data_IF_473779286080
#
_entry.id   IF_473779286080
#
_cell.length_a   1.000
_cell.length_b   1.000
_cell.length_c   1.000
_cell.angle_alpha   90.00
_cell.angle_beta   90.00
_cell.angle_gamma   90.00
#
_symmetry.space_group_name_H-M   'P 1'
#
loop_
_entity.id
_entity.type
_entity.pdbx_description
1 polymer ?
#
# COMPACT_ATOMS: atom_id res chain seq x y z
N UNK A 1 41.22 19.63 -22.17
CA UNK A 1 39.69 18.87 -22.53
C UNK A 1 39.76 17.54 -22.76
N UNK A 2 38.49 16.74 -22.17
CA UNK A 2 38.14 15.89 -21.70
C UNK A 2 37.28 15.11 -23.32
N UNK A 3 37.34 14.49 -23.75
CA UNK A 3 36.94 13.92 -25.51
C UNK A 3 36.13 13.15 -24.53
N UNK A 4 34.75 13.55 -25.01
CA UNK A 4 33.33 12.66 -24.90
C UNK A 4 32.76 12.37 -26.40
N UNK A 5 32.55 11.06 -26.09
CA UNK A 5 32.02 9.85 -27.21
C UNK A 5 30.47 10.04 -27.26
N UNK A 6 29.42 10.37 -27.78
CA UNK A 6 28.08 10.30 -28.29
C UNK A 6 27.50 9.51 -29.33
N UNK A 7 26.30 9.25 -29.10
CA UNK A 7 25.82 8.71 -30.27
C UNK A 7 25.59 9.47 -31.35
N UNK A 8 25.25 9.09 -32.55
CA UNK A 8 25.09 10.57 -33.86
C UNK A 8 23.62 10.80 -33.35
N UNK A 9 23.33 11.92 -34.28
CA UNK A 9 22.19 12.66 -33.94
C UNK A 9 20.54 11.69 -34.34
N UNK A 10 21.10 10.87 -35.15
CA UNK A 10 19.79 10.25 -35.42
C UNK A 10 19.43 8.98 -34.67
N UNK A 11 20.65 8.46 -34.12
CA UNK A 11 20.58 7.54 -33.04
C UNK A 11 20.04 8.28 -31.46
N UNK A 12 20.29 9.72 -31.44
CA UNK A 12 20.01 10.18 -30.10
C UNK A 12 18.46 10.14 -30.11
N UNK A 13 18.21 10.54 -31.33
CA UNK A 13 16.41 10.89 -31.62
C UNK A 13 15.98 9.26 -31.19
N UNK A 14 16.49 8.46 -31.64
CA UNK A 14 16.22 7.32 -31.65
C UNK A 14 16.24 6.33 -29.85
N UNK A 15 17.22 6.36 -29.63
CA UNK A 15 17.59 6.28 -27.69
C UNK A 15 16.25 7.00 -26.82
N UNK A 16 15.62 8.90 -27.39
CA UNK A 16 14.97 9.20 -26.84
C UNK A 16 13.54 9.04 -26.96
N UNK A 17 13.22 8.60 -28.29
CA UNK A 17 11.67 7.91 -28.71
C UNK A 17 11.73 6.60 -27.97
N UNK A 18 12.62 6.04 -27.83
CA UNK A 18 12.35 4.43 -26.68
C UNK A 18 11.98 5.13 -25.68
N UNK A 19 12.66 6.09 -24.41
CA UNK A 19 13.24 6.12 -23.25
C UNK A 19 11.43 6.73 -22.82
N UNK A 20 10.81 7.52 -23.75
CA UNK A 20 9.61 8.60 -23.88
C UNK A 20 8.39 7.65 -23.87
N UNK A 21 8.92 6.61 -24.81
CA UNK A 21 7.61 5.74 -25.01
C UNK A 21 7.40 4.43 -23.70
N UNK A 22 8.51 4.67 -22.65
CA UNK A 22 8.21 4.12 -21.42
C UNK A 22 7.70 5.23 -20.38
N UNK A 23 7.93 6.17 -20.20
CA UNK A 23 7.48 7.34 -19.59
C UNK A 23 6.28 7.53 -20.03
N UNK A 24 5.64 7.87 -21.24
CA UNK A 24 4.13 7.53 -21.90
C UNK A 24 3.23 6.87 -21.27
N UNK A 25 3.89 5.39 -21.40
CA UNK A 25 3.12 4.01 -20.40
C UNK A 25 3.38 4.43 -19.03
N UNK A 26 4.20 4.64 -18.46
CA UNK A 26 4.05 4.89 -17.47
C UNK A 26 2.85 5.83 -16.35
N UNK A 27 2.98 7.08 -16.93
CA UNK A 27 2.45 8.14 -17.05
C UNK A 27 0.76 7.76 -17.15
N UNK A 28 0.16 7.03 -18.33
CA UNK A 28 -0.57 7.05 -19.04
C UNK A 28 -1.24 5.91 -17.61
N UNK A 29 -0.57 4.36 -17.55
CA UNK A 29 -1.15 3.40 -16.15
C UNK A 29 -1.38 3.93 -15.20
N UNK A 30 -0.60 5.50 -14.30
CA UNK A 30 -0.81 6.37 -13.30
C UNK A 30 -2.04 7.05 -13.66
N UNK A 31 -2.44 7.24 -14.62
CA UNK A 31 -3.54 8.06 -14.88
C UNK A 31 -4.71 7.06 -14.86
N UNK A 32 -4.90 5.87 -15.20
CA UNK A 32 -5.90 5.27 -14.59
C UNK A 32 -5.69 4.38 -13.26
N UNK A 33 -4.89 4.45 -13.11
CA UNK A 33 -5.02 4.16 -11.08
C UNK A 33 -5.91 4.83 -10.66
N UNK A 34 -5.39 5.85 -10.89
CA UNK A 34 -6.21 7.95 -10.05
C UNK A 34 -7.55 7.31 -10.50
N UNK A 35 -7.77 7.23 -11.79
CA UNK A 35 -9.24 6.70 -12.16
C UNK A 35 -10.02 5.84 -11.92
N UNK A 36 -9.23 4.74 -11.41
CA UNK A 36 -9.75 3.74 -10.82
C UNK A 36 -9.78 3.70 -9.55
N UNK A 37 -8.90 3.90 -8.57
CA UNK A 37 -9.46 4.08 -7.17
C UNK A 37 -10.35 5.27 -6.80
N UNK A 38 -10.65 6.60 -7.77
CA UNK A 38 -11.69 7.43 -7.71
C UNK A 38 -12.93 6.76 -8.06
N UNK A 39 -13.18 5.95 -8.89
CA UNK A 39 -14.37 4.93 -9.11
C UNK A 39 -14.60 4.55 -7.95
N UNK A 40 -13.74 3.59 -7.57
CA UNK A 40 -13.98 2.32 -6.38
C UNK A 40 -14.67 3.59 -5.03
N UNK A 41 -13.55 4.05 -4.79
CA UNK A 41 -13.78 5.35 -3.51
C UNK A 41 -15.52 5.86 -3.90
N UNK A 42 -15.73 6.40 -5.00
CA UNK A 42 -17.25 7.05 -5.47
C UNK A 42 -18.66 5.28 -4.58
N UNK A 43 -17.92 4.67 -5.14
CA UNK A 43 -19.05 3.42 -4.96
C UNK A 43 -18.84 2.84 -3.48
N UNK A 44 -17.74 2.99 -2.75
CA UNK A 44 -17.77 3.09 -1.30
C UNK A 44 -18.43 4.28 -0.47
N UNK A 45 -18.50 5.59 -1.42
CA UNK A 45 -19.19 6.90 -0.45
C UNK A 45 -20.44 6.78 -0.57
N UNK A 46 -21.02 6.11 -1.93
CA UNK A 46 -22.48 5.51 -2.34
C UNK A 46 -23.21 4.55 -1.56
N UNK A 47 -22.75 3.41 -1.04
CA UNK A 47 -23.04 2.36 -0.32
C UNK A 47 -23.29 3.01 0.92
N UNK A 48 -21.80 3.27 1.67
CA UNK A 48 -21.71 3.00 3.10
C UNK A 48 -21.38 5.01 3.67
N UNK A 49 -20.61 5.33 3.15
CA UNK A 49 -20.04 6.43 3.66
C UNK A 49 -20.77 7.49 4.38
N UNK A 50 -22.26 7.32 3.67
CA UNK A 50 -24.03 8.06 4.38
C UNK A 50 -24.29 7.80 5.87
N UNK A 51 -23.22 6.79 6.34
CA UNK A 51 -23.67 6.12 7.56
C UNK A 51 -22.21 6.35 8.53
N UNK A 52 -22.74 6.58 9.93
CA UNK A 52 -22.16 6.91 10.78
C UNK A 52 -22.50 6.28 12.09
N UNK A 53 -21.69 5.81 13.32
CA UNK A 53 -21.91 5.20 14.48
C UNK A 53 -22.80 6.00 14.96
N UNK A 54 -24.32 6.31 15.61
CA UNK A 54 -24.99 6.71 16.24
C UNK A 54 -26.36 7.38 15.20
N UNK A 55 -26.23 7.05 14.10
CA UNK A 55 -26.79 7.11 12.88
C UNK A 55 -28.25 5.52 13.15
N UNK A 56 -29.22 6.45 13.06
CA UNK A 56 -30.49 4.83 12.57
C UNK A 56 -29.54 4.44 10.94
N UNK A 57 -29.55 3.12 11.51
CA UNK A 57 -28.96 2.40 10.44
C UNK A 57 -29.88 1.78 9.80
N UNK A 58 -29.99 1.14 8.25
CA UNK A 58 -30.28 0.27 7.73
C UNK A 58 -31.21 -1.04 8.58
N UNK A 59 -31.97 -1.73 8.23
CA UNK A 59 -32.55 -3.07 8.75
C UNK A 59 -31.05 -3.99 8.43
N UNK A 60 -30.93 -4.79 9.92
CA UNK A 60 -29.91 -5.50 9.84
C UNK A 60 -28.55 -5.21 9.89
N UNK A 61 -28.50 -3.78 9.63
CA UNK A 61 -26.45 -2.77 9.96
C UNK A 61 -26.59 -3.03 11.63
N UNK A 62 -25.42 -2.86 12.43
CA UNK A 62 -24.95 -2.91 13.11
C UNK A 62 -24.09 -1.67 13.11
N UNK A 63 -22.93 -2.17 14.45
CA UNK A 63 -22.50 -1.34 15.19
C UNK A 63 -20.97 -2.45 15.47
N UNK A 64 -19.78 -2.49 14.78
CA UNK A 64 -18.74 -3.56 15.36
C UNK A 64 -18.00 -2.88 15.81
N UNK A 65 -16.59 -3.94 16.55
CA UNK A 65 -15.71 -3.07 16.55
C UNK A 65 -14.63 -3.51 15.41
N UNK A 66 -13.87 -2.83 15.48
CA UNK A 66 -12.85 -2.92 13.96
C UNK A 66 -12.23 -4.58 14.38
N UNK A 67 -11.78 -5.07 15.69
CA UNK A 67 -11.33 -6.69 15.22
C UNK A 67 -12.28 -7.44 15.45
N UNK A 68 -13.58 -7.44 15.13
CA UNK A 68 -14.40 -8.74 14.72
C UNK A 68 -14.51 -8.77 13.20
N UNK A 69 -13.75 -7.77 12.31
CA UNK A 69 -13.66 -7.85 11.08
C UNK A 69 -12.23 -8.38 10.86
N UNK A 70 -11.27 -8.29 11.41
CA UNK A 70 -9.93 -9.50 11.63
C UNK A 70 -8.94 -8.95 12.76
N UNK A 71 -7.75 -9.78 12.75
CA UNK A 71 -6.73 -10.08 13.57
C UNK A 71 -5.85 -8.67 13.10
N UNK A 72 -6.04 -7.95 14.63
CA UNK A 72 -5.01 -6.88 14.62
C UNK A 72 -4.10 -7.73 15.24
N UNK A 73 -2.71 -6.88 14.79
CA UNK A 73 -1.50 -6.83 15.15
C UNK A 73 -0.63 -5.59 14.44
N UNK A 74 0.10 -5.34 15.57
CA UNK A 74 0.99 -4.12 16.07
C UNK A 74 2.74 -4.51 15.34
N UNK A 75 2.99 -4.31 14.40
CA UNK A 75 4.36 -4.54 14.11
C UNK A 75 5.29 -4.56 15.18
N UNK A 76 6.68 -4.83 14.37
CA UNK A 76 7.72 -4.69 15.38
C UNK A 76 9.41 -4.47 14.93
N UNK A 77 10.01 -3.81 15.44
CA UNK A 77 11.28 -4.11 14.87
C UNK A 77 12.47 -5.19 15.35
N UNK A 78 12.52 -6.28 14.43
CA UNK A 78 13.87 -7.10 15.37
C UNK A 78 14.85 -6.58 15.95
N UNK A 79 15.99 -6.84 17.09
CA UNK A 79 16.86 -5.98 17.44
C UNK A 79 18.41 -5.88 16.34
N UNK A 80 18.33 -4.51 16.70
CA UNK A 80 19.09 -3.83 15.71
C UNK A 80 20.61 -4.43 16.24
N UNK A 81 20.99 -4.85 16.93
CA UNK A 81 21.93 -5.15 17.43
C UNK A 81 22.41 -6.49 16.36
N UNK A 82 21.62 -7.43 15.95
CA UNK A 82 21.72 -8.48 15.11
C UNK A 82 21.62 -8.23 14.28
N UNK A 83 22.72 -8.24 13.07
CA UNK A 83 22.93 -7.43 11.49
C UNK A 83 21.95 -8.57 10.86
N UNK A 84 22.29 -9.99 11.41
CA UNK A 84 21.87 -11.09 10.51
C UNK A 84 20.46 -10.96 10.44
N UNK A 85 19.70 -10.32 11.09
CA UNK A 85 18.22 -9.92 11.11
C UNK A 85 17.31 -9.09 9.73
N UNK A 86 18.69 -8.37 9.43
CA UNK A 86 18.71 -7.57 8.42
C UNK A 86 19.07 -8.20 6.49
N UNK A 87 18.20 -8.20 5.59
CA UNK A 87 18.70 -9.20 4.43
C UNK A 87 17.51 -8.35 3.14
N UNK A 88 17.13 -9.86 2.49
CA UNK A 88 16.46 -9.04 1.37
C UNK A 88 14.99 -10.31 1.23
N UNK A 89 14.74 -11.02 2.44
CA UNK A 89 13.73 -12.05 2.17
C UNK A 89 12.54 -11.66 2.19
N UNK A 90 12.32 -10.97 3.46
CA UNK A 90 10.99 -10.56 4.00
C UNK A 90 10.71 -8.77 3.87
N UNK A 91 9.73 -8.20 3.28
CA UNK A 91 9.68 -6.72 3.38
C UNK A 91 9.12 -6.58 4.56
N UNK A 92 9.90 -5.23 5.03
CA UNK A 92 10.05 -5.33 6.43
C UNK A 92 9.13 -3.53 6.23
N UNK A 93 7.75 -3.42 6.58
CA UNK A 93 7.44 -2.26 5.95
C UNK A 93 7.37 -1.27 7.16
N UNK A 94 7.39 -0.14 6.48
CA UNK A 94 7.86 1.18 7.21
C UNK A 94 6.75 2.38 6.80
N UNK A 95 6.82 3.33 7.21
CA UNK A 95 5.64 5.02 7.19
C UNK A 95 6.28 5.05 5.94
N UNK A 96 7.60 5.44 5.43
CA UNK A 96 8.01 5.77 4.04
C UNK A 96 7.55 5.02 3.03
N UNK A 97 7.54 3.80 3.20
CA UNK A 97 6.90 2.73 2.22
C UNK A 97 5.49 2.60 2.01
N UNK A 98 4.83 3.49 2.74
CA UNK A 98 3.20 3.57 2.48
C UNK A 98 2.43 4.84 1.77
N UNK A 99 3.61 5.94 1.62
CA UNK A 99 2.81 7.04 0.93
C UNK A 99 2.73 6.99 -0.44
N UNK A 100 1.38 7.54 -0.47
CA UNK A 100 1.04 7.67 -1.70
C UNK A 100 0.50 6.15 -2.84
N UNK A 101 0.63 4.72 -1.65
CA UNK A 101 0.36 3.63 -2.29
C UNK A 101 -0.57 3.03 -1.34
N UNK A 102 -1.43 2.56 -2.51
CA UNK A 102 -2.47 1.20 -2.45
C UNK A 102 -1.98 0.22 -1.75
N UNK A 103 -0.95 -0.41 -2.88
CA UNK A 103 -0.48 -1.54 -2.64
C UNK A 103 0.84 -1.71 -2.27
N UNK A 104 1.88 -1.99 -1.48
CA UNK A 104 3.16 -1.92 -1.18
C UNK A 104 3.82 -3.08 -1.93
N UNK A 105 4.41 -3.24 -2.88
CA UNK A 105 5.03 -4.20 -4.21
C UNK A 105 6.92 -4.06 -3.38
N UNK A 106 6.86 -3.29 -2.88
CA UNK A 106 8.76 -3.37 -2.19
C UNK A 106 8.75 -2.03 -1.23
N UNK A 107 10.03 -2.36 -0.65
CA UNK A 107 9.91 -1.96 0.55
C UNK A 107 11.80 -1.45 0.87
N UNK A 108 11.92 -0.14 1.37
CA UNK A 108 13.75 -0.18 1.33
C UNK A 108 14.39 -0.72 2.16
N UNK A 109 13.73 -1.13 3.36
CA UNK A 109 14.14 -2.22 4.08
C UNK A 109 13.60 -3.63 4.15
N UNK A 110 14.35 -4.51 3.93
CA UNK A 110 13.79 -6.32 4.21
C UNK A 110 14.47 -6.78 5.24
N UNK A 111 13.74 -8.03 5.94
CA UNK A 111 14.20 -8.78 6.85
C UNK A 111 14.92 -10.03 6.74
N UNK A 112 15.72 -10.44 6.72
CA UNK A 112 16.36 -12.30 6.38
C UNK A 112 15.20 -13.39 7.14
N UNK A 113 15.14 -14.51 6.49
CA UNK A 113 14.33 -15.46 7.11
C UNK A 113 14.86 -15.26 8.42
N UNK A 114 15.79 -15.49 9.24
CA UNK A 114 15.74 -15.43 10.65
C UNK A 114 15.53 -14.49 11.44
N UNK A 115 15.73 -13.23 11.38
CA UNK A 115 15.13 -11.64 11.30
C UNK A 115 13.58 -12.09 11.66
N UNK A 116 13.09 -12.33 10.35
CA UNK A 116 11.21 -12.41 10.48
C UNK A 116 10.76 -13.78 11.31
N UNK A 117 11.93 -14.69 11.99
CA UNK A 117 11.56 -16.01 12.60
C UNK A 117 11.56 -15.46 13.79
N UNK A 118 12.61 -14.42 14.27
CA UNK A 118 12.84 -14.00 15.72
C UNK A 118 11.31 -13.41 16.19
N UNK A 119 10.48 -13.21 15.32
CA UNK A 119 9.16 -12.04 15.59
C UNK A 119 8.11 -12.68 14.58
N UNK A 120 7.92 -14.33 14.53
CA UNK A 120 7.11 -14.80 13.50
C UNK A 120 5.33 -14.58 13.80
N UNK A 121 5.46 -14.40 15.13
CA UNK A 121 3.94 -13.79 15.24
C UNK A 121 3.63 -12.23 14.95
N UNK A 122 4.39 -11.96 14.16
CA UNK A 122 3.97 -10.31 13.40
C UNK A 122 4.07 -9.99 11.94
N UNK A 123 3.87 -12.12 11.57
CA UNK A 123 4.02 -12.48 10.28
C UNK A 123 2.33 -11.75 9.74
N UNK A 124 2.52 -10.99 8.65
CA UNK A 124 1.31 -10.66 7.91
C UNK A 124 1.14 -11.46 6.44
N UNK A 125 -0.18 -11.80 5.97
CA UNK A 125 0.01 -12.25 4.96
C UNK A 125 -0.42 -11.61 3.92
N UNK A 126 -0.22 -11.42 2.51
CA UNK A 126 -1.18 -10.93 1.66
C UNK A 126 -2.75 -10.74 1.85
N UNK A 127 -2.50 -9.31 1.47
CA UNK A 127 -3.82 -8.85 1.56
C UNK A 127 -4.31 -8.61 2.70
N UNK A 128 -3.24 -8.19 4.15
CA UNK A 128 -3.17 -7.49 5.02
C UNK A 128 -3.34 -6.50 5.02
N UNK A 129 -4.34 -5.34 5.87
CA UNK A 129 -4.05 -3.55 5.52
C UNK A 129 -3.39 -3.04 6.87
N UNK A 130 -2.68 -2.37 6.08
CA UNK A 130 -1.60 -1.47 6.97
C UNK A 130 -1.82 -0.36 7.13
N UNK A 131 -2.39 0.33 8.85
CA UNK A 131 -1.92 1.35 9.06
C UNK A 131 -1.16 2.80 9.35
N UNK A 132 -0.86 3.34 9.45
CA UNK A 132 0.52 4.12 10.11
C UNK A 132 -0.49 4.50 11.62
N UNK A 133 0.01 4.52 12.46
CA UNK A 133 -0.77 4.85 14.19
C UNK A 133 0.18 5.73 14.68
N UNK A 134 1.83 6.42 14.80
CA UNK A 134 2.79 7.24 15.30
C UNK A 134 3.08 7.99 13.97
N UNK A 135 3.15 9.07 14.74
CA UNK A 135 3.48 10.29 14.23
C UNK A 135 3.13 10.63 12.94
N UNK A 136 3.16 10.11 11.80
CA UNK A 136 2.14 10.51 10.81
C UNK A 136 0.64 9.15 10.66
N UNK A 137 -0.33 9.24 11.18
CA UNK A 137 -1.58 9.00 11.43
C UNK A 137 -2.11 8.08 10.35
N UNK A 138 -2.88 7.63 9.86
CA UNK A 138 -3.95 7.41 9.02
C UNK A 138 -3.12 6.92 7.52
N UNK A 139 -1.61 6.82 7.29
CA UNK A 139 -1.87 6.18 5.81
C UNK A 139 -1.99 4.81 5.94
N UNK A 140 -3.04 4.22 5.04
CA UNK A 140 -3.29 2.95 4.39
C UNK A 140 -2.59 2.21 3.34
N UNK A 141 -2.03 1.63 3.28
CA UNK A 141 -1.79 0.48 2.30
C UNK A 141 -1.91 -0.86 2.87
N UNK A 142 -2.11 -1.62 1.77
CA UNK A 142 -2.40 -3.35 1.06
C UNK A 142 -1.04 -4.10 1.34
N UNK A 143 -0.65 -4.83 1.87
CA UNK A 143 0.59 -6.02 1.84
C UNK A 143 0.13 -7.00 0.69
N UNK A 144 1.23 -6.80 -0.78
CA UNK A 144 1.46 -7.75 -1.53
C UNK A 144 1.67 -9.01 -1.41
N UNK A 145 2.73 -9.59 -0.33
CA UNK A 145 3.07 -10.79 -0.01
C UNK A 145 3.34 -10.67 1.51
N UNK A 146 3.82 -12.16 2.07
CA UNK A 146 4.17 -12.20 3.14
C UNK A 146 5.25 -11.01 4.07
N UNK A 147 4.64 -10.30 4.98
CA UNK A 147 5.33 -8.61 5.49
C UNK A 147 5.65 -9.05 6.74
N UNK A 148 6.36 -8.05 7.27
CA UNK A 148 6.06 -7.65 8.58
C UNK A 148 6.21 -6.13 8.68
N UNK A 149 6.05 -5.29 9.58
CA UNK A 149 6.20 -3.85 9.66
C UNK A 149 6.62 -3.61 11.07
N UNK A 150 7.58 -2.16 11.20
CA UNK A 150 7.56 -1.51 12.46
C UNK A 150 6.45 -1.65 13.62
N UNK A 151 6.74 -1.43 14.84
CA UNK A 151 5.58 -0.95 15.96
C UNK A 151 5.18 0.64 15.55
N UNK A 152 5.20 1.19 14.01
CA UNK A 152 4.36 2.30 13.69
C UNK A 152 3.48 1.95 13.24
N UNK A 153 3.23 0.54 12.94
CA UNK A 153 1.89 0.16 11.93
C UNK A 153 1.06 -0.63 12.93
N UNK A 154 -0.46 -0.63 13.02
CA UNK A 154 -0.95 -1.35 13.33
C UNK A 154 -1.30 -2.00 11.80
N UNK A 155 -1.85 -3.30 12.26
CA UNK A 155 -2.23 -4.37 10.77
C UNK A 155 -3.46 -4.59 10.87
N UNK A 156 -4.33 -5.29 10.44
CA UNK A 156 -5.53 -6.09 10.38
C UNK A 156 -5.33 -6.77 8.89
N UNK A 157 -5.77 -8.33 9.56
CA UNK A 157 -5.25 -9.30 8.98
C UNK A 157 -7.46 -9.50 8.69
N UNK A 158 -7.96 -9.66 7.44
CA UNK A 158 -9.15 -9.46 7.23
C UNK A 158 -9.75 -11.19 7.55
N UNK A 159 -10.42 -11.38 8.37
CA UNK A 159 -10.90 -12.64 8.09
C UNK A 159 -11.64 -13.34 7.17
N UNK A 160 -12.15 -12.66 6.30
CA UNK A 160 -12.43 -12.69 5.04
C UNK A 160 -12.10 -12.17 4.15
N UNK A 161 -11.41 -12.46 2.83
CA UNK A 161 -11.13 -11.75 1.72
C UNK A 161 -12.00 -10.70 1.06
N UNK A 162 -13.48 -10.49 1.21
CA UNK A 162 -14.63 -9.57 1.00
C UNK A 162 -14.44 -8.60 1.98
N UNK A 163 -13.57 -8.81 3.38
CA UNK A 163 -13.49 -7.47 4.14
C UNK A 163 -12.57 -6.44 3.41
N UNK A 164 -11.27 -6.62 2.55
CA UNK A 164 -10.33 -5.96 2.09
C UNK A 164 -10.69 -4.34 1.61
N UNK A 165 -11.18 -4.39 0.90
CA UNK A 165 -11.67 -3.27 0.14
C UNK A 165 -12.53 -2.41 0.93
N UNK A 166 -13.76 -2.96 1.79
CA UNK A 166 -14.59 -2.28 2.89
C UNK A 166 -13.42 -1.81 3.84
N UNK A 167 -12.68 -2.41 4.28
CA UNK A 167 -11.47 -2.00 5.68
C UNK A 167 -10.80 -0.67 4.61
N UNK A 168 -10.16 -1.12 3.61
CA UNK A 168 -9.34 -0.35 3.08
C UNK A 168 -10.02 1.44 3.36
N UNK A 169 -11.29 1.14 2.49
CA UNK A 169 -11.82 2.30 2.56
C UNK A 169 -12.31 3.26 3.44
N UNK A 170 -12.96 2.21 4.28
CA UNK A 170 -13.46 3.20 5.82
C UNK A 170 -12.13 3.24 6.92
N UNK A 171 -10.60 2.80 6.99
CA UNK A 171 -9.71 3.33 7.50
C UNK A 171 -8.95 4.56 6.68
N UNK A 172 -9.13 4.55 5.32
CA UNK A 172 -8.84 5.80 4.61
C UNK A 172 -9.81 6.85 5.31
N UNK A 173 -11.57 6.69 5.31
CA UNK A 173 -12.05 7.81 5.64
C UNK A 173 -11.59 8.21 7.10
N UNK A 174 -11.39 7.45 7.56
CA UNK A 174 -11.20 7.43 9.72
C UNK A 174 -9.65 8.24 9.70
N UNK A 175 -9.01 8.89 8.47
CA UNK A 175 -8.15 9.43 9.08
C UNK A 175 -7.98 10.92 10.28
N UNK A 176 -8.82 11.71 9.86
CA UNK A 176 -9.03 12.30 11.05
C UNK A 176 -9.31 12.19 12.34
N UNK A 177 -10.47 11.21 12.00
CA UNK A 177 -10.85 10.49 14.01
C UNK A 177 -9.49 9.84 14.00
N UNK A 178 -8.43 9.20 13.62
CA UNK A 178 -7.42 8.38 14.17
C UNK A 178 -6.11 9.27 14.57
N UNK A 179 -6.46 10.68 13.59
CA UNK A 179 -5.61 11.83 14.38
C UNK A 179 -5.72 12.27 15.17
N UNK A 180 -7.27 12.77 16.26
CA UNK A 180 -8.11 12.90 16.85
C UNK A 180 -7.46 12.08 18.33
N UNK A 181 -7.53 10.49 17.85
CA UNK A 181 -7.49 9.58 18.45
C UNK A 181 -6.28 9.54 19.34
N UNK A 182 -5.02 10.23 18.98
CA UNK A 182 -3.63 9.94 18.62
C UNK A 182 -3.33 11.37 19.03
N UNK A 183 -3.86 12.22 19.61
CA UNK A 183 -3.57 13.23 19.99
C UNK A 183 -3.74 13.68 21.17
N UNK A 184 -4.36 12.59 21.94
CA UNK A 184 -4.77 12.70 23.41
C UNK A 184 -3.77 13.04 24.94
N UNK A 185 -3.08 14.22 24.21
CA UNK A 185 -2.37 14.49 25.38
C UNK A 185 -0.85 14.13 25.51
N UNK A 186 -0.33 13.75 24.73
CA UNK A 186 1.11 13.42 23.95
C UNK A 186 1.59 14.36 23.06
N UNK A 187 2.79 14.38 22.81
CA UNK A 187 3.44 15.60 21.87
C UNK A 187 3.56 14.75 20.72
N UNK A 188 3.71 13.40 20.26
CA UNK A 188 3.58 12.41 19.38
C UNK A 188 2.18 11.82 19.05
N UNK A 189 1.66 12.03 18.30
CA UNK A 189 0.50 11.37 17.83
C UNK A 189 0.86 9.88 18.42
N UNK A 190 -0.26 8.95 18.47
CA UNK A 190 0.01 7.80 19.10
C UNK A 190 -1.34 6.86 19.17
N UNK A 191 -1.84 6.01 18.11
CA UNK A 191 -3.05 4.88 18.75
C UNK A 191 -2.30 3.59 18.67
N UNK A 192 -2.47 3.23 19.93
CA UNK A 192 -2.32 2.16 20.87
C UNK A 192 -3.04 1.13 19.76
N UNK A 193 -2.34 -0.22 19.78
CA UNK A 193 -3.13 -1.22 19.54
C UNK A 193 -4.46 -1.51 20.45
N UNK A 194 -4.38 -1.05 21.31
CA UNK A 194 -5.96 -1.48 22.26
C UNK A 194 -6.60 -0.57 21.51
N UNK A 195 -6.30 0.47 21.49
CA UNK A 195 -7.53 1.62 20.62
C UNK A 195 -7.63 1.20 19.60
N UNK A 196 -7.25 0.59 18.73
CA UNK A 196 -7.32 0.76 17.32
C UNK A 196 -8.37 -0.43 17.63
N UNK A 197 -7.62 -1.54 18.38
CA UNK A 197 -8.68 -2.86 18.04
C UNK A 197 -10.41 -2.36 18.73
N UNK A 198 -10.42 -1.50 19.10
CA UNK A 198 -12.14 -0.89 20.01
C UNK A 198 -12.58 -0.11 19.15
N UNK A 199 -11.80 0.48 18.16
CA UNK A 199 -12.06 1.27 17.03
C UNK A 199 -14.00 0.98 16.80
N UNK A 200 -15.23 1.51 16.73
CA UNK A 200 -16.09 0.93 16.23
C UNK A 200 -16.55 1.94 14.74
N UNK A 201 -17.14 1.11 14.17
CA UNK A 201 -17.24 1.17 13.09
C UNK A 201 -19.05 0.76 12.21
N UNK A 202 -19.50 1.31 11.45
CA UNK A 202 -21.13 0.01 10.80
C UNK A 202 -20.34 -0.79 10.33
N UNK A 203 -21.04 -1.58 11.14
CA UNK A 203 -21.23 -3.41 10.40
C UNK A 203 -22.30 -3.22 9.42
N UNK A 204 -22.10 -3.05 8.05
CA UNK A 204 -23.05 -3.79 7.13
C UNK A 204 -23.52 -4.90 6.83
N UNK A 205 -24.48 -5.51 6.54
CA UNK A 205 -24.62 -7.05 6.25
C UNK A 205 -24.07 -7.77 5.49
N UNK A 206 -23.33 -8.45 5.54
CA UNK A 206 -22.21 -9.49 5.29
C UNK A 206 -22.43 -9.43 3.76
N UNK A 207 -23.84 -9.84 3.48
CA UNK A 207 -24.04 -10.06 1.66
C UNK A 207 -23.72 -8.78 0.86
N UNK A 208 -23.92 -7.12 1.46
CA UNK A 208 -23.59 -5.96 1.23
C UNK A 208 -22.33 -6.19 1.18
N UNK A 209 -21.46 -6.36 2.01
CA UNK A 209 -20.22 -6.21 2.07
C UNK A 209 -19.60 -7.27 0.83
N UNK A 210 -20.03 -8.35 0.56
CA UNK A 210 -19.58 -9.04 -0.74
C UNK A 210 -20.15 -8.68 -2.10
N UNK A 211 -21.03 -8.04 -2.07
CA UNK A 211 -21.30 -7.32 -3.14
C UNK A 211 -20.91 -6.21 -3.51
N UNK A 212 -20.22 -5.33 -2.52
CA UNK A 212 -19.33 -4.44 -2.79
C UNK A 212 -18.21 -5.17 -3.35
N UNK A 213 -17.57 -6.10 -2.57
CA UNK A 213 -16.13 -7.09 -2.44
C UNK A 213 -16.29 -7.13 -4.44
N UNK A 214 -17.26 -7.85 -4.79
CA UNK A 214 -17.62 -8.73 -6.36
C UNK A 214 -17.56 -7.21 -7.58
N UNK A 215 -17.76 -5.91 -7.12
CA UNK A 215 -17.74 -4.91 -7.68
C UNK A 215 -16.27 -4.31 -7.59
N UNK A 216 -15.57 -3.82 -6.72
CA UNK A 216 -14.22 -3.38 -6.41
C UNK A 216 -13.47 -4.18 -6.58
N UNK A 217 -13.03 -5.65 -5.60
CA UNK A 217 -11.89 -6.22 -6.14
C UNK A 217 -11.05 -6.40 -7.61
N UNK A 218 -12.00 -6.15 -8.54
CA UNK A 218 -11.42 -6.32 -10.02
C UNK A 218 -11.10 -4.85 -10.51
N UNK A 219 -11.48 -4.05 -9.64
CA UNK A 219 -10.88 -2.57 -10.08
C UNK A 219 -9.26 -2.76 -9.12
N UNK A 220 -9.46 -3.41 -8.39
CA UNK A 220 -7.74 -2.98 -6.88
C UNK A 220 -7.16 -4.17 -7.34
N UNK A 221 -7.61 -5.43 -8.35
CA UNK A 221 -6.91 -6.33 -9.15
C UNK A 221 -5.86 -5.20 -10.07
N UNK A 222 -6.82 -4.69 -10.97
CA UNK A 222 -6.15 -3.91 -11.83
C UNK A 222 -5.23 -2.66 -11.99
N UNK A 223 -5.28 -1.96 -10.23
CA UNK A 223 -4.61 -1.16 -10.00
C UNK A 223 -3.40 -1.61 -9.87
N UNK A 224 -3.47 -2.94 -8.97
CA UNK A 224 -2.06 -3.92 -8.16
C UNK A 224 -1.20 -4.00 -9.87
N UNK A 225 -2.37 -4.62 -11.00
CA UNK A 225 -1.15 -4.90 -12.22
C UNK A 225 -1.23 -3.66 -13.23
N UNK A 226 -1.51 -2.43 -12.80
CA UNK A 226 -1.02 -1.33 -13.12
C UNK A 226 0.37 -0.80 -12.29
N UNK A 227 0.57 -0.70 -11.48
CA UNK A 227 1.42 -0.37 -10.06
C UNK A 227 2.45 -1.84 -10.43
N UNK A 228 2.46 -3.20 -10.66
CA UNK A 228 3.87 -3.88 -10.77
C UNK A 228 4.48 -3.47 -12.71
N UNK A 229 3.29 -3.09 -13.26
CA UNK A 229 3.87 -3.04 -14.98
C UNK A 229 4.96 -1.58 -14.79
N UNK A 230 4.17 -0.48 -14.13
CA UNK A 230 4.61 0.53 -13.42
C UNK A 230 6.00 0.18 -13.10
N UNK A 231 6.59 -0.43 -11.97
CA UNK A 231 7.64 -0.93 -11.56
C UNK A 231 8.49 -1.48 -12.21
N UNK A 232 7.90 -2.32 -13.18
CA UNK A 232 8.74 -3.27 -13.86
C UNK A 232 9.55 -2.22 -15.05
N UNK A 233 8.24 -1.19 -15.56
CA UNK A 233 8.94 -0.01 -16.68
C UNK A 233 9.58 0.78 -15.91
N UNK A 234 9.77 1.09 -15.46
CA UNK A 234 10.58 2.26 -14.73
C UNK A 234 11.82 1.29 -14.04
N UNK A 235 12.02 0.13 -13.44
CA UNK A 235 13.45 -0.87 -13.59
C UNK A 235 14.18 -0.96 -14.85
N UNK A 236 13.66 -1.06 -16.06
CA UNK A 236 13.94 -1.51 -17.17
C UNK A 236 14.50 -0.18 -17.71
N UNK A 237 13.32 0.93 -18.04
CA UNK A 237 13.87 2.75 -18.28
C UNK A 237 15.44 3.18 -17.64
N UNK A 238 15.40 2.54 -16.27
CA UNK A 238 16.56 2.93 -15.50
C UNK A 238 17.69 2.29 -15.58
N UNK A 239 18.02 0.88 -16.16
CA UNK A 239 18.57 0.51 -16.17
C UNK A 239 19.16 -0.11 -17.78
N UNK A 240 18.30 0.32 -19.05
CA UNK A 240 19.03 0.72 -20.31
C UNK A 240 18.95 2.21 -20.43
N UNK A 241 19.40 2.96 -19.75
CA UNK A 241 19.41 4.89 -19.69
C UNK A 241 20.98 5.05 -19.63
N UNK A 242 21.76 4.50 -18.59
CA UNK A 242 23.10 4.42 -18.79
C UNK A 242 23.90 3.32 -20.30
N UNK A 243 23.60 2.26 -20.79
CA UNK A 243 23.90 1.74 -21.56
C UNK A 243 23.77 1.88 -22.87
N UNK A 244 22.42 2.90 -23.14
CA UNK A 244 22.18 3.63 -24.29
C UNK A 244 22.91 4.55 -24.37
N UNK A 245 23.07 5.43 -23.44
CA UNK A 245 24.06 6.96 -23.40
C UNK A 245 25.35 6.11 -23.36
N UNK A 246 25.87 4.94 -23.09
CA UNK A 246 27.49 4.98 -23.22
C UNK A 246 27.93 3.99 -24.79
N UNK A 247 26.91 3.91 -25.02
CA UNK A 247 26.87 3.11 -26.29
C UNK A 247 26.68 1.69 -26.20
N UNK A 248 27.14 1.19 -24.88
CA UNK A 248 26.95 -0.40 -24.90
C UNK A 248 25.66 -1.15 -25.61
N UNK A 249 24.65 -0.71 -25.78
CA UNK A 249 23.72 -1.07 -26.45
C UNK A 249 23.30 0.23 -27.80
N UNK A 250 22.83 -0.71 -29.02
CA UNK A 250 22.47 0.20 -29.83
C UNK A 250 21.36 0.02 -30.19
N UNK A 251 20.85 1.33 -30.89
CA UNK A 251 19.48 1.30 -31.37
C UNK A 251 19.83 0.88 -32.67
N UNK A 252 19.11 -0.66 -33.41
CA UNK A 252 19.17 -0.37 -34.86
C UNK A 252 18.22 0.22 -35.22
N UNK A 253 18.27 0.90 -36.88
CA UNK A 253 17.33 1.48 -37.58
C UNK A 253 16.08 0.36 -37.76
#
# INVERSE_FOLDING_TARGET
>A
EIPVSYPSLSEQKSIAAILTSFDDKIELLQAQNKTLEELAQTIFKEWFAKYKVGDKLPDGWGVGKLSEFGKIICGKTPSKSNEDYFGNDIPFIKIPDMHNKVFILETTDNLSIEGAKSQNNKMLPKNSICISCIATVGLVSITTKKSQTNQQINSIIPNENYFREFLYFTLTKMKNYLNDLGSGGTATLNVNTSTFSNIELVKPKEDIIKDFHKLSNPIFEKVLQNNTQIQTLTKTRDALLPKLMSGEIRVKK
#
